data_IF_010115375766
#
_entry.id   IF_010115375766
#
_cell.length_a   1.000
_cell.length_b   1.000
_cell.length_c   1.000
_cell.angle_alpha   90.00
_cell.angle_beta   90.00
_cell.angle_gamma   90.00
#
_symmetry.space_group_name_H-M   'P 1'
#
loop_
_entity.id
_entity.type
_entity.pdbx_description
1 polymer ?
#
# COMPACT_ATOMS: atom_id res chain seq x y z
N UNK A 1 -6.79 56.34 70.83
CA UNK A 1 -8.31 55.82 69.97
C UNK A 1 -7.92 54.56 69.91
N UNK A 2 -8.80 53.57 70.79
CA UNK A 2 -10.02 53.25 70.33
C UNK A 2 -10.20 52.69 68.69
N UNK A 3 -10.37 51.56 68.84
CA UNK A 3 -11.46 50.67 69.96
C UNK A 3 -11.35 48.77 68.55
N UNK A 4 -11.47 47.98 69.40
CA UNK A 4 -12.06 47.01 68.63
C UNK A 4 -13.83 47.04 69.13
N UNK A 5 -14.23 45.74 68.86
CA UNK A 5 -14.87 45.10 69.71
C UNK A 5 -14.88 43.29 69.14
N UNK A 6 -15.19 42.63 69.78
CA UNK A 6 -15.47 41.31 69.96
C UNK A 6 -16.82 41.12 70.52
N UNK A 7 -17.95 40.32 71.02
CA UNK A 7 -17.56 38.61 71.29
C UNK A 7 -18.68 37.80 71.04
N UNK A 8 -18.76 36.62 71.33
CA UNK A 8 -19.32 35.89 72.58
C UNK A 8 -19.14 33.95 71.91
N UNK A 9 -18.22 33.89 73.31
CA UNK A 9 -18.51 32.80 74.71
C UNK A 9 -19.50 31.61 74.06
N UNK A 10 -19.37 30.07 74.92
CA UNK A 10 -18.46 29.77 76.37
C UNK A 10 -18.56 28.66 76.24
N UNK A 11 -17.80 27.65 76.75
CA UNK A 11 -17.69 26.58 78.03
C UNK A 11 -18.74 25.92 78.46
N UNK A 12 -18.64 24.48 78.59
CA UNK A 12 -18.97 23.92 80.29
C UNK A 12 -19.10 22.37 80.26
N UNK A 13 -18.28 21.63 80.86
CA UNK A 13 -18.12 19.78 80.69
C UNK A 13 -18.48 19.81 82.85
N UNK A 14 -18.23 18.42 82.56
CA UNK A 14 -18.34 17.32 83.29
C UNK A 14 -20.00 17.51 84.36
N UNK A 15 -20.21 15.47 84.26
CA UNK A 15 -20.56 14.67 85.06
C UNK A 15 -21.77 14.37 85.96
N UNK A 16 -22.27 13.76 86.88
CA UNK A 16 -21.71 12.14 87.11
C UNK A 16 -23.41 11.13 87.00
N UNK A 17 -23.00 9.91 86.85
CA UNK A 17 -24.08 9.03 86.92
C UNK A 17 -25.19 8.73 87.86
N UNK A 18 -25.44 7.01 87.49
CA UNK A 18 -26.40 6.27 88.29
C UNK A 18 -27.83 5.60 87.44
N UNK A 19 -28.25 4.07 87.61
CA UNK A 19 -28.27 3.36 87.10
C UNK A 19 -29.96 2.38 86.90
N UNK A 20 -30.19 1.40 86.10
CA UNK A 20 -31.84 1.19 85.55
C UNK A 20 -32.55 -0.10 85.99
N UNK A 21 -33.60 -0.26 85.79
CA UNK A 21 -33.86 -1.93 85.74
C UNK A 21 -34.45 -2.73 84.56
N UNK A 22 -34.25 -4.25 84.51
CA UNK A 22 -35.36 -5.15 83.69
C UNK A 22 -36.62 -5.54 83.76
N UNK A 23 -37.10 -5.93 82.51
CA UNK A 23 -38.23 -7.19 82.75
C UNK A 23 -38.60 -8.16 81.67
N UNK A 24 -38.75 -9.09 81.23
CA UNK A 24 -39.30 -10.63 81.49
C UNK A 24 -39.83 -11.41 80.26
N UNK A 25 -39.56 -12.64 79.99
CA UNK A 25 -39.66 -13.24 79.04
C UNK A 25 -41.04 -14.48 79.17
N UNK A 26 -42.00 -14.59 78.90
CA UNK A 26 -42.46 -16.01 78.36
C UNK A 26 -42.82 -16.65 76.79
N UNK A 27 -43.00 -18.07 76.82
CA UNK A 27 -43.08 -18.81 75.34
C UNK A 27 -43.89 -20.47 75.85
N UNK A 28 -44.85 -21.05 75.01
CA UNK A 28 -45.87 -21.86 75.00
C UNK A 28 -45.73 -22.95 74.17
N UNK A 29 -45.76 -23.78 74.18
CA UNK A 29 -45.53 -24.71 73.16
C UNK A 29 -47.17 -25.16 72.62
N UNK A 30 -47.08 -26.25 71.20
CA UNK A 30 -47.96 -26.64 70.58
C UNK A 30 -48.41 -27.94 70.75
N UNK A 31 -49.31 -28.73 69.96
CA UNK A 31 -49.14 -30.59 70.49
C UNK A 31 -49.96 -30.46 68.83
N UNK A 32 -49.77 -31.95 68.59
CA UNK A 32 -49.57 -31.93 67.06
C UNK A 32 -50.20 -33.70 66.88
N UNK A 33 -51.25 -33.69 65.74
CA UNK A 33 -52.24 -34.83 65.38
C UNK A 33 -51.78 -35.01 63.82
N UNK A 34 -51.33 -36.15 63.66
CA UNK A 34 -51.00 -37.16 62.71
C UNK A 34 -52.13 -37.31 61.16
N UNK A 35 -51.35 -36.96 60.10
CA UNK A 35 -52.14 -36.33 58.68
C UNK A 35 -51.51 -37.65 57.57
N UNK A 36 -52.03 -38.46 57.02
CA UNK A 36 -51.78 -38.87 55.92
C UNK A 36 -51.79 -37.79 54.67
N UNK A 37 -52.06 -36.72 54.57
CA UNK A 37 -52.14 -36.02 53.58
C UNK A 37 -51.02 -35.33 53.08
N UNK A 38 -50.02 -35.37 53.97
CA UNK A 38 -48.75 -34.47 53.32
C UNK A 38 -47.78 -35.71 52.10
N UNK A 39 -48.40 -36.88 52.22
CA UNK A 39 -47.55 -38.18 51.30
C UNK A 39 -48.31 -38.41 50.59
N UNK A 40 -49.83 -38.16 49.91
CA UNK A 40 -50.33 -38.14 49.08
C UNK A 40 -49.90 -36.62 47.57
N UNK A 41 -50.17 -35.31 48.69
CA UNK A 41 -49.88 -34.24 47.87
C UNK A 41 -48.42 -34.36 47.15
N UNK A 42 -47.49 -34.64 48.29
CA UNK A 42 -45.76 -34.47 48.27
C UNK A 42 -45.94 -36.01 46.11
N UNK A 43 -46.51 -37.01 46.78
CA UNK A 43 -46.33 -37.79 46.00
C UNK A 43 -46.87 -37.47 44.19
N UNK A 44 -47.79 -36.27 44.41
CA UNK A 44 -48.98 -35.93 43.25
C UNK A 44 -47.55 -34.74 42.79
N UNK A 45 -47.39 -33.73 43.83
CA UNK A 45 -46.39 -32.91 43.65
C UNK A 45 -44.92 -33.19 42.89
N UNK A 46 -44.12 -34.40 43.42
CA UNK A 46 -43.67 -34.49 42.98
C UNK A 46 -43.89 -35.80 40.85
N UNK A 47 -44.62 -36.20 40.70
CA UNK A 47 -45.13 -36.58 39.33
C UNK A 47 -45.25 -35.25 38.34
N UNK A 48 -45.92 -34.28 39.09
CA UNK A 48 -46.53 -33.18 37.94
C UNK A 48 -44.68 -32.45 37.85
N UNK A 49 -43.73 -32.29 38.71
CA UNK A 49 -42.26 -32.08 38.42
C UNK A 49 -41.66 -32.71 37.76
N UNK A 50 -41.73 -33.79 37.77
CA UNK A 50 -41.17 -35.10 36.83
C UNK A 50 -41.81 -34.94 35.43
N UNK A 51 -43.01 -34.74 35.33
CA UNK A 51 -43.49 -34.87 34.34
C UNK A 51 -43.03 -33.60 33.56
N UNK A 52 -43.40 -32.16 34.22
CA UNK A 52 -42.54 -31.08 33.26
C UNK A 52 -41.34 -30.93 33.17
N UNK A 53 -40.09 -31.68 33.93
CA UNK A 53 -38.69 -31.93 33.81
C UNK A 53 -39.10 -32.83 32.29
N UNK A 54 -39.53 -33.97 32.48
CA UNK A 54 -39.39 -34.37 31.01
C UNK A 54 -39.99 -34.12 29.72
N UNK A 55 -40.93 -32.96 29.89
CA UNK A 55 -41.36 -32.18 28.47
C UNK A 55 -40.26 -31.41 28.63
N UNK A 56 -39.39 -30.95 29.12
CA UNK A 56 -38.64 -29.57 29.19
C UNK A 56 -37.31 -30.44 28.17
N UNK A 57 -37.22 -31.42 28.79
CA UNK A 57 -35.83 -32.21 28.28
C UNK A 57 -36.53 -32.55 27.38
N UNK A 58 -37.23 -33.06 26.93
CA UNK A 58 -38.02 -33.69 25.23
C UNK A 58 -38.59 -32.43 23.95
N UNK A 59 -38.46 -30.85 24.75
CA UNK A 59 -38.19 -30.04 24.55
C UNK A 59 -37.14 -29.22 23.57
N UNK A 60 -36.22 -29.52 24.32
CA UNK A 60 -34.39 -29.34 24.01
C UNK A 60 -34.16 -30.37 23.45
N UNK A 61 -34.51 -31.08 23.20
CA UNK A 61 -33.96 -32.64 22.69
C UNK A 61 -34.43 -32.13 20.78
N UNK A 62 -36.12 -31.79 20.94
CA UNK A 62 -36.31 -31.31 19.90
C UNK A 62 -35.85 -29.82 18.85
N UNK A 63 -35.15 -28.95 19.69
CA UNK A 63 -35.05 -27.75 19.66
C UNK A 63 -33.61 -27.99 19.04
N UNK A 64 -32.51 -28.91 19.53
CA UNK A 64 -31.16 -29.39 19.44
C UNK A 64 -31.08 -30.19 18.01
N UNK A 65 -32.41 -31.67 18.20
CA UNK A 65 -32.27 -32.34 17.06
C UNK A 65 -32.62 -31.24 15.04
N UNK A 66 -33.27 -30.31 15.63
CA UNK A 66 -33.41 -28.61 14.38
C UNK A 66 -32.34 -28.67 14.21
N UNK A 67 -31.62 -27.87 15.19
CA UNK A 67 -30.13 -27.00 14.79
C UNK A 67 -29.17 -28.30 14.28
N UNK A 68 -29.27 -29.17 14.53
CA UNK A 68 -27.93 -30.48 14.60
C UNK A 68 -28.60 -30.60 12.42
N UNK A 69 -29.88 -30.87 12.55
CA UNK A 69 -30.00 -31.09 11.08
C UNK A 69 -30.53 -29.68 9.81
N UNK A 70 -30.24 -28.74 10.31
CA UNK A 70 -30.21 -27.38 9.82
C UNK A 70 -28.42 -26.98 9.30
N UNK A 71 -27.47 -27.50 10.62
CA UNK A 71 -26.22 -27.03 10.34
C UNK A 71 -25.86 -28.14 9.20
N UNK A 72 -26.53 -29.55 9.27
CA UNK A 72 -26.08 -30.70 8.29
C UNK A 72 -27.03 -30.14 6.85
N UNK A 73 -27.52 -29.73 6.85
CA UNK A 73 -28.44 -28.99 5.54
C UNK A 73 -27.18 -27.87 5.26
N UNK A 74 -26.73 -27.31 6.01
CA UNK A 74 -26.22 -25.91 5.59
C UNK A 74 -24.26 -26.73 5.23
N UNK A 75 -24.10 -27.95 5.48
CA UNK A 75 -22.55 -28.34 5.44
C UNK A 75 -22.96 -29.13 4.07
N UNK A 76 -24.36 -29.75 3.67
CA UNK A 76 -24.58 -30.59 2.37
C UNK A 76 -24.31 -29.52 1.31
N UNK A 77 -24.73 -28.02 1.57
CA UNK A 77 -24.99 -26.75 0.57
C UNK A 77 -23.61 -26.52 0.53
N UNK A 78 -22.92 -26.32 1.30
CA UNK A 78 -21.17 -25.83 1.01
C UNK A 78 -20.17 -27.18 0.53
N UNK A 79 -20.58 -28.36 0.37
CA UNK A 79 -20.12 -29.43 -0.24
C UNK A 79 -20.28 -29.55 -1.48
N UNK A 80 -21.97 -29.24 -1.66
CA UNK A 80 -22.51 -28.78 -3.31
C UNK A 80 -21.97 -27.48 -3.73
N UNK A 81 -21.74 -26.20 -3.25
CA UNK A 81 -21.06 -25.53 -3.63
C UNK A 81 -19.39 -25.66 -3.79
N UNK A 82 -18.81 -26.25 -2.98
CA UNK A 82 -17.74 -27.24 -3.19
C UNK A 82 -17.54 -27.71 -4.57
N UNK A 83 -18.23 -28.65 -4.80
CA UNK A 83 -18.15 -29.83 -5.43
C UNK A 83 -18.36 -29.09 -7.41
N UNK A 84 -19.39 -27.75 -7.34
CA UNK A 84 -19.74 -26.98 -8.12
C UNK A 84 -18.52 -26.39 -8.46
N UNK A 85 -17.55 -25.51 -7.13
CA UNK A 85 -16.28 -24.87 -7.84
C UNK A 85 -15.05 -25.76 -8.34
N UNK A 86 -14.99 -26.85 -8.06
CA UNK A 86 -14.21 -27.82 -8.25
C UNK A 86 -14.31 -28.54 -9.20
N UNK A 87 -15.46 -28.02 -10.31
CA UNK A 87 -15.44 -28.94 -11.51
C UNK A 87 -14.95 -27.88 -12.73
N UNK A 88 -14.49 -26.53 -12.30
CA UNK A 88 -13.58 -25.72 -13.65
C UNK A 88 -12.44 -25.88 -13.71
N UNK A 89 -12.52 -26.99 -14.55
CA UNK A 89 -10.94 -27.44 -15.05
C UNK A 89 -10.40 -26.15 -15.61
N UNK A 90 -8.98 -26.19 -15.19
CA UNK A 90 -7.57 -24.99 -15.16
C UNK A 90 -8.05 -24.48 -16.45
N UNK A 91 -7.90 -25.63 -17.32
CA UNK A 91 -7.78 -25.46 -18.92
C UNK A 91 -9.11 -24.63 -19.61
N UNK A 92 -10.25 -24.84 -18.78
CA UNK A 92 -11.45 -24.27 -19.29
C UNK A 92 -11.20 -23.17 -19.11
N UNK A 93 -11.04 -22.45 -18.41
CA UNK A 93 -10.82 -21.19 -17.46
C UNK A 93 -10.03 -20.70 -18.08
N UNK A 94 -8.51 -21.14 -18.39
CA UNK A 94 -7.81 -20.41 -19.29
C UNK A 94 -8.39 -20.31 -20.73
N UNK A 95 -8.90 -21.30 -21.25
CA UNK A 95 -9.93 -21.21 -22.45
C UNK A 95 -11.05 -20.03 -22.66
N UNK A 96 -11.35 -20.21 -21.68
CA UNK A 96 -12.58 -18.87 -21.76
C UNK A 96 -11.98 -17.52 -21.12
N UNK A 97 -10.79 -17.20 -20.51
CA UNK A 97 -9.96 -16.53 -20.56
C UNK A 97 -9.01 -15.87 -21.75
N UNK A 98 -9.22 -17.00 -22.61
CA UNK A 98 -8.08 -16.06 -23.82
C UNK A 98 -8.89 -16.31 -24.77
N UNK A 99 -10.54 -17.14 -24.95
CA UNK A 99 -11.29 -16.88 -25.29
C UNK A 99 -11.75 -14.71 -24.95
N UNK A 100 -12.01 -14.49 -24.20
CA UNK A 100 -12.42 -13.04 -23.97
C UNK A 100 -11.09 -12.35 -24.19
N UNK A 101 -10.02 -12.68 -24.18
CA UNK A 101 -8.49 -11.70 -24.05
C UNK A 101 -8.89 -11.50 -26.06
N UNK A 102 -9.28 -12.43 -27.05
CA UNK A 102 -9.64 -12.76 -28.27
C UNK A 102 -10.64 -11.57 -28.55
N UNK A 103 -11.98 -12.25 -27.63
CA UNK A 103 -13.01 -11.55 -28.06
C UNK A 103 -13.11 -9.48 -27.95
N UNK A 104 -12.22 -9.46 -26.53
CA UNK A 104 -11.69 -7.81 -26.68
C UNK A 104 -10.91 -7.09 -27.56
N UNK A 105 -9.74 -8.23 -28.13
CA UNK A 105 -8.42 -7.77 -29.40
C UNK A 105 -9.45 -7.31 -30.98
N UNK A 106 -10.49 -8.11 -31.04
CA UNK A 106 -11.12 -8.25 -32.12
C UNK A 106 -11.86 -7.11 -31.69
N UNK A 107 -12.62 -6.57 -30.85
CA UNK A 107 -13.14 -5.18 -30.48
C UNK A 107 -12.74 -3.91 -30.29
N UNK A 108 -11.35 -4.25 -29.67
CA UNK A 108 -10.84 -3.13 -30.29
C UNK A 108 -10.22 -3.07 -31.71
N UNK A 109 -10.23 -4.09 -32.30
CA UNK A 109 -9.87 -3.58 -33.82
C UNK A 109 -10.91 -3.05 -34.55
N UNK A 110 -11.59 -3.47 -33.93
CA UNK A 110 -13.07 -3.21 -34.48
C UNK A 110 -13.75 -1.29 -33.77
N UNK A 111 -12.76 -0.97 -33.03
CA UNK A 111 -13.76 0.90 -32.32
C UNK A 111 -12.33 1.82 -33.12
N UNK A 112 -11.46 1.46 -33.75
CA UNK A 112 -10.58 2.88 -34.30
C UNK A 112 -11.60 3.62 -35.34
N UNK A 113 -11.87 4.58 -35.06
CA UNK A 113 -12.45 5.82 -35.53
C UNK A 113 -11.71 6.21 -36.26
N UNK A 114 -10.81 6.02 -37.20
CA UNK A 114 -10.35 6.44 -38.32
C UNK A 114 -10.93 7.25 -39.49
N UNK A 115 -11.03 8.33 -39.86
CA UNK A 115 -11.88 9.34 -40.45
C UNK A 115 -11.79 8.27 -42.41
N UNK A 116 -12.22 7.71 -42.62
CA UNK A 116 -12.50 7.20 -43.89
C UNK A 116 -13.24 8.15 -44.93
N UNK A 117 -12.28 8.47 -46.11
CA UNK A 117 -13.19 9.52 -47.07
C UNK A 117 -12.78 11.11 -47.08
N UNK A 118 -12.38 11.66 -47.92
CA UNK A 118 -11.78 11.39 -49.43
C UNK A 118 -10.80 12.30 -49.40
N UNK A 119 -10.01 11.54 -51.15
CA UNK A 119 -8.80 12.27 -51.62
C UNK A 119 -7.21 12.61 -50.95
N UNK A 120 -6.31 11.48 -51.04
CA UNK A 120 -5.01 12.04 -51.91
C UNK A 120 -4.53 10.84 -52.42
N UNK A 121 -3.98 10.94 -53.06
CA UNK A 121 -2.61 9.62 -54.14
C UNK A 121 -1.25 9.93 -53.62
N UNK A 122 -1.28 9.04 -52.46
CA UNK A 122 0.07 8.11 -52.35
C UNK A 122 -0.28 6.96 -51.80
N UNK A 123 0.64 6.42 -52.90
CA UNK A 123 0.42 4.78 -52.44
C UNK A 123 1.39 4.20 -51.44
N UNK A 124 1.42 2.78 -51.02
CA UNK A 124 1.92 2.16 -50.26
C UNK A 124 1.84 2.00 -48.44
N UNK A 125 0.99 1.02 -48.08
CA UNK A 125 1.04 0.36 -46.91
C UNK A 125 2.81 0.81 -46.91
N UNK A 126 2.93 1.98 -46.11
CA UNK A 126 4.46 2.14 -45.53
C UNK A 126 4.89 0.71 -44.42
N UNK A 127 5.96 0.10 -44.96
CA UNK A 127 6.67 -0.51 -43.80
C UNK A 127 6.68 -0.25 -42.26
N UNK A 128 6.05 -1.22 -41.22
CA UNK A 128 6.09 -0.67 -40.04
C UNK A 128 7.25 0.21 -39.82
N UNK A 129 7.52 1.10 -39.29
CA UNK A 129 8.26 1.82 -39.19
C UNK A 129 8.84 1.45 -38.12
N UNK A 130 9.82 0.71 -37.81
CA UNK A 130 10.39 0.36 -36.48
C UNK A 130 11.23 2.03 -35.57
N UNK A 131 10.51 2.13 -34.75
CA UNK A 131 10.17 3.93 -33.88
C UNK A 131 11.72 3.69 -33.04
N UNK A 132 12.34 5.04 -33.04
CA UNK A 132 13.30 4.44 -32.51
C UNK A 132 13.08 4.64 -31.22
N UNK A 133 13.73 4.07 -30.60
CA UNK A 133 13.60 3.26 -28.72
C UNK A 133 14.77 2.94 -28.38
N UNK A 134 14.76 3.89 -26.53
CA UNK A 134 16.04 3.22 -26.16
C UNK A 134 15.64 3.33 -24.79
N UNK A 135 15.81 2.66 -23.85
CA UNK A 135 15.59 2.15 -22.46
C UNK A 135 17.81 1.86 -21.80
N UNK A 136 18.03 2.94 -21.13
CA UNK A 136 19.48 2.71 -20.84
C UNK A 136 19.81 2.12 -19.46
N UNK A 137 20.45 1.51 -18.31
CA UNK A 137 20.38 0.84 -17.25
C UNK A 137 21.52 1.41 -16.77
N UNK A 138 21.63 1.62 -15.63
CA UNK A 138 23.25 1.58 -14.75
C UNK A 138 24.24 0.77 -14.61
N UNK A 139 25.41 1.07 -15.10
CA UNK A 139 26.35 -0.06 -15.21
C UNK A 139 27.85 0.11 -13.71
N UNK A 140 27.52 -0.71 -13.30
CA UNK A 140 28.81 -0.16 -11.57
C UNK A 140 30.14 -0.32 -12.52
N UNK A 141 30.48 -0.64 -13.84
CA UNK A 141 31.94 -1.03 -14.38
C UNK A 141 32.60 0.25 -14.62
N UNK A 142 32.21 1.70 -14.29
CA UNK A 142 32.64 2.79 -15.10
C UNK A 142 32.67 3.88 -14.71
N UNK A 143 32.58 4.24 -12.83
CA UNK A 143 32.06 5.41 -12.50
C UNK A 143 33.72 6.04 -11.49
N UNK A 144 34.47 6.21 -12.10
CA UNK A 144 35.81 7.35 -11.70
C UNK A 144 35.78 8.97 -11.93
N UNK A 145 35.16 8.80 -13.40
CA UNK A 145 35.57 10.71 -13.21
C UNK A 145 34.34 11.45 -13.50
N UNK A 146 34.52 12.01 -12.13
CA UNK A 146 34.12 13.29 -12.17
C UNK A 146 34.02 14.45 -13.01
N UNK A 147 33.64 14.29 -13.97
CA UNK A 147 34.18 15.70 -14.67
C UNK A 147 33.27 17.09 -14.47
N UNK A 148 33.26 17.19 -13.27
CA UNK A 148 32.49 18.46 -12.50
C UNK A 148 32.76 19.61 -12.59
N UNK A 149 33.16 20.04 -13.65
CA UNK A 149 33.27 22.24 -13.39
C UNK A 149 31.47 22.36 -12.86
N UNK A 150 31.38 23.20 -11.85
CA UNK A 150 30.61 24.08 -11.27
C UNK A 150 30.06 22.62 -10.78
N UNK A 151 29.93 21.65 -10.25
CA UNK A 151 29.08 20.79 -9.06
C UNK A 151 28.30 19.84 -9.99
N UNK A 152 28.52 19.61 -11.29
CA UNK A 152 27.26 19.21 -12.01
C UNK A 152 28.16 18.15 -12.52
N UNK A 153 27.48 16.40 -12.52
CA UNK A 153 28.34 15.54 -13.74
C UNK A 153 27.64 15.03 -14.17
N UNK A 154 28.05 14.51 -15.28
CA UNK A 154 27.13 13.67 -16.10
C UNK A 154 27.53 12.44 -15.98
N UNK A 155 26.55 11.91 -15.89
CA UNK A 155 26.50 10.09 -16.31
C UNK A 155 26.69 10.19 -17.53
N UNK A 156 27.88 9.33 -17.39
CA UNK A 156 28.71 8.93 -18.89
C UNK A 156 28.29 7.58 -19.16
N UNK A 157 28.28 6.65 -18.30
CA UNK A 157 28.26 4.83 -18.29
C UNK A 157 26.59 4.35 -17.97
N UNK A 158 26.59 4.29 -19.08
CA UNK A 158 25.06 3.81 -19.05
C UNK A 158 25.22 2.17 -20.30
N UNK A 159 24.59 0.91 -19.60
CA UNK A 159 24.42 -0.13 -20.20
C UNK A 159 23.57 0.12 -21.34
N UNK A 160 23.65 -0.37 -22.26
CA UNK A 160 23.26 -0.13 -23.47
C UNK A 160 22.32 -1.68 -24.44
N UNK A 161 22.51 -2.81 -24.37
CA UNK A 161 22.91 -4.22 -24.82
C UNK A 161 22.32 -4.78 -23.91
N UNK A 162 22.77 -5.37 -22.61
CA UNK A 162 22.44 -6.76 -21.81
C UNK A 162 21.20 -6.13 -20.60
N UNK A 163 21.22 -7.38 -20.23
CA UNK A 163 19.48 -6.93 -19.20
C UNK A 163 18.23 -6.73 -19.92
N UNK A 164 18.06 -5.39 -18.65
CA UNK A 164 16.71 -4.62 -19.24
C UNK A 164 17.14 -2.98 -19.90
N UNK A 165 18.62 -3.46 -20.58
CA UNK A 165 18.82 -2.19 -21.38
C UNK A 165 18.02 -2.74 -22.94
N UNK A 166 17.65 -1.69 -23.67
CA UNK A 166 17.19 -1.57 -25.22
C UNK A 166 17.76 -0.56 -25.62
N UNK A 167 18.23 -0.89 -26.76
CA UNK A 167 19.14 0.41 -27.88
C UNK A 167 18.68 -0.11 -29.38
N UNK A 168 17.65 0.40 -29.90
CA UNK A 168 16.82 -0.07 -30.89
C UNK A 168 16.59 1.38 -32.13
N UNK A 169 16.21 0.69 -33.37
CA UNK A 169 15.98 1.30 -34.37
C UNK A 169 17.07 2.86 -34.52
N UNK A 170 18.20 2.91 -34.67
CA UNK A 170 19.09 3.84 -34.88
C UNK A 170 19.06 4.66 -33.67
N UNK A 171 18.99 4.31 -32.63
CA UNK A 171 19.29 5.18 -31.34
C UNK A 171 20.21 4.50 -30.77
N UNK A 172 21.57 5.66 -30.84
CA UNK A 172 22.63 5.41 -30.73
C UNK A 172 23.27 6.08 -28.78
N UNK A 173 24.16 5.10 -28.39
CA UNK A 173 24.65 5.74 -27.09
C UNK A 173 26.48 6.30 -27.53
N UNK A 174 26.89 7.68 -26.85
CA UNK A 174 28.43 7.63 -26.93
C UNK A 174 28.45 8.43 -25.54
N UNK A 175 29.38 8.09 -25.21
CA UNK A 175 29.79 8.86 -23.51
C UNK A 175 28.95 9.58 -23.04
N UNK A 176 27.48 8.99 -22.64
CA UNK A 176 26.63 9.38 -22.05
C UNK A 176 25.51 9.92 -22.43
N UNK A 177 25.79 10.67 -24.11
CA UNK A 177 24.91 10.91 -24.93
C UNK A 177 24.07 10.07 -25.58
N UNK A 178 22.64 10.25 -25.48
CA UNK A 178 21.92 9.64 -26.52
C UNK A 178 21.49 10.23 -27.51
N UNK A 179 21.46 9.83 -28.56
CA UNK A 179 21.67 10.41 -30.03
C UNK A 179 20.32 9.82 -31.05
N UNK A 180 20.14 10.96 -31.63
CA UNK A 180 18.43 10.45 -32.05
C UNK A 180 18.94 11.02 -33.33
N UNK A 181 18.43 9.75 -33.81
CA UNK A 181 18.05 9.03 -35.11
C UNK A 181 16.99 9.84 -36.27
N UNK A 182 15.95 10.45 -36.00
CA UNK A 182 15.13 11.27 -36.45
C UNK A 182 14.47 12.13 -35.87
N UNK A 183 13.81 12.80 -36.90
CA UNK A 183 13.08 14.00 -36.45
C UNK A 183 11.68 13.46 -36.25
N UNK A 184 11.69 13.99 -34.80
CA UNK A 184 10.28 13.62 -34.83
C UNK A 184 10.33 14.12 -32.91
N UNK A 185 8.63 13.72 -32.47
CA UNK A 185 8.58 14.21 -30.68
C UNK A 185 8.70 12.34 -30.47
N UNK A 186 9.71 12.91 -29.32
CA UNK A 186 10.07 12.24 -28.36
C UNK A 186 9.43 12.17 -26.82
N UNK A 187 9.07 10.61 -26.22
CA UNK A 187 8.97 10.91 -24.62
C UNK A 187 10.21 10.63 -24.01
N UNK A 188 10.50 11.30 -23.50
CA UNK A 188 11.98 11.25 -22.51
C UNK A 188 11.71 11.18 -21.50
N UNK A 189 12.35 10.09 -20.86
CA UNK A 189 12.45 9.60 -19.25
C UNK A 189 13.69 8.96 -18.71
N UNK A 190 13.39 9.44 -17.24
CA UNK A 190 14.65 9.29 -16.19
C UNK A 190 14.28 8.91 -14.99
N UNK A 191 15.08 7.86 -14.59
CA UNK A 191 14.92 7.50 -13.20
C UNK A 191 16.11 7.57 -12.42
N UNK A 192 16.61 8.05 -11.19
CA UNK A 192 17.75 7.79 -10.12
C UNK A 192 17.16 7.73 -9.03
N UNK A 193 17.98 6.82 -8.37
CA UNK A 193 18.16 6.47 -6.68
C UNK A 193 19.22 6.63 -6.67
N UNK A 194 18.83 7.42 -5.18
CA UNK A 194 20.00 8.30 -4.50
C UNK A 194 19.98 7.44 -3.14
N UNK A 195 21.00 7.20 -2.74
CA UNK A 195 21.44 6.19 -1.37
C UNK A 195 22.73 6.34 -0.78
N UNK A 196 22.65 6.64 0.50
CA UNK A 196 23.68 7.40 1.42
C UNK A 196 23.42 6.67 2.29
N UNK A 197 24.64 6.53 3.06
CA UNK A 197 24.80 5.93 4.86
C UNK A 197 25.59 6.83 5.43
N UNK A 198 24.80 7.27 6.96
CA UNK A 198 25.58 8.59 7.60
C UNK A 198 26.30 7.71 9.16
N UNK A 199 27.56 6.79 8.17
CA UNK A 199 28.33 5.80 9.39
C UNK A 199 28.50 6.20 10.57
N UNK A 200 28.81 7.61 10.47
CA UNK A 200 29.54 8.40 11.85
C UNK A 200 28.20 9.27 12.74
N UNK A 201 27.08 9.40 12.81
CA UNK A 201 26.17 10.12 12.78
C UNK A 201 26.64 11.66 13.80
N UNK A 202 28.20 12.27 13.29
CA UNK A 202 28.67 13.21 14.14
C UNK A 202 28.04 13.91 13.62
N UNK A 203 27.86 14.99 12.47
CA UNK A 203 27.39 15.90 11.38
C UNK A 203 25.67 15.92 11.02
N UNK A 204 25.42 16.90 11.17
CA UNK A 204 24.00 17.42 10.26
C UNK A 204 24.43 17.61 8.94
N UNK A 205 23.80 17.49 8.01
CA UNK A 205 24.52 17.38 6.73
C UNK A 205 23.25 17.94 5.59
N UNK A 206 23.56 18.57 4.74
CA UNK A 206 22.34 19.24 3.81
C UNK A 206 22.53 18.57 2.34
N UNK A 207 22.28 17.92 1.77
CA UNK A 207 22.66 17.45 0.55
C UNK A 207 21.35 18.13 -0.57
N UNK A 208 21.74 18.38 -1.28
CA UNK A 208 21.06 19.31 -3.00
C UNK A 208 21.47 18.00 -3.61
N UNK A 209 19.91 16.89 -4.06
CA UNK A 209 19.91 15.95 -4.67
C UNK A 209 18.99 16.80 -5.74
N UNK A 210 20.22 16.77 -7.29
CA UNK A 210 19.43 17.19 -8.25
C UNK A 210 19.67 16.71 -9.38
N UNK A 211 18.84 16.40 -10.12
CA UNK A 211 18.45 15.35 -11.10
C UNK A 211 18.04 16.52 -12.75
N UNK A 212 18.86 16.27 -13.41
CA UNK A 212 19.06 17.13 -14.87
C UNK A 212 18.78 16.46 -16.09
N UNK A 213 17.80 16.74 -16.99
CA UNK A 213 18.22 16.07 -18.01
C UNK A 213 18.47 17.53 -19.30
N UNK A 214 19.99 17.28 -20.05
CA UNK A 214 19.98 17.71 -21.29
C UNK A 214 19.89 17.80 -22.29
N UNK A 215 19.84 18.91 -23.39
CA UNK A 215 19.87 18.31 -24.88
C UNK A 215 20.91 19.46 -25.33
N UNK A 216 21.40 18.84 -26.43
CA UNK A 216 22.08 19.94 -27.25
C UNK A 216 21.97 19.44 -28.50
N UNK A 217 21.88 20.76 -29.40
CA UNK A 217 21.72 20.49 -30.65
C UNK A 217 23.15 21.33 -31.50
N UNK A 218 22.60 21.63 -32.81
CA UNK A 218 23.91 23.19 -33.12
C UNK A 218 23.83 24.39 -32.33
N UNK A 219 23.24 24.66 -31.19
CA UNK A 219 23.17 25.79 -30.53
C UNK A 219 24.24 25.81 -29.24
N UNK A 220 25.05 26.38 -29.01
CA UNK A 220 26.81 26.17 -28.52
C UNK A 220 26.20 26.36 -27.11
N UNK A 221 25.12 26.24 -26.53
CA UNK A 221 25.14 25.54 -25.09
C UNK A 221 23.98 25.57 -25.13
N UNK A 222 24.47 23.40 -23.72
CA UNK A 222 23.12 22.61 -23.43
C UNK A 222 22.31 23.38 -22.95
N UNK A 223 20.63 23.25 -23.88
CA UNK A 223 19.90 23.35 -22.94
C UNK A 223 18.88 22.24 -21.71
N UNK A 224 19.01 22.84 -21.02
CA UNK A 224 18.19 21.79 -19.94
C UNK A 224 16.94 22.01 -20.19
N UNK A 225 16.48 20.93 -20.44
CA UNK A 225 14.77 20.02 -20.79
C UNK A 225 13.80 19.55 -19.83
N UNK A 226 14.44 19.05 -18.58
CA UNK A 226 14.14 18.87 -17.46
C UNK A 226 15.02 19.06 -16.25
N UNK A 227 14.14 19.18 -14.91
CA UNK A 227 15.21 19.59 -13.57
C UNK A 227 14.37 18.94 -12.66
N UNK A 228 14.65 17.65 -11.84
CA UNK A 228 14.09 17.10 -10.38
C UNK A 228 14.51 17.53 -9.53
N UNK A 229 14.36 18.38 -8.22
CA UNK A 229 15.02 18.71 -7.10
C UNK A 229 14.74 18.15 -6.12
N UNK A 230 15.39 17.70 -5.03
CA UNK A 230 14.96 17.49 -3.72
C UNK A 230 16.36 17.57 -2.61
N UNK A 231 15.72 18.84 -1.31
CA UNK A 231 16.55 18.75 -0.44
C UNK A 231 16.37 18.14 0.40
N UNK A 232 17.20 17.91 1.51
CA UNK A 232 17.07 16.97 2.31
C UNK A 232 17.68 17.55 3.76
N UNK A 233 17.08 18.01 4.64
CA UNK A 233 17.59 18.15 5.96
C UNK A 233 17.93 17.17 6.92
N UNK A 234 18.79 16.92 7.24
CA UNK A 234 19.44 15.69 7.65
C UNK A 234 19.94 15.80 9.18
N UNK A 235 19.20 15.57 10.10
CA UNK A 235 19.51 15.62 11.32
C UNK A 235 20.98 14.40 11.96
N UNK A 236 21.39 14.64 12.92
CA UNK A 236 22.66 13.80 13.53
C UNK A 236 22.38 12.19 13.29
N UNK A 237 20.88 12.22 13.76
CA UNK A 237 20.47 10.65 13.70
C UNK A 237 19.83 9.94 12.75
N UNK A 238 20.33 10.42 11.78
CA UNK A 238 19.82 9.88 10.42
C UNK A 238 20.44 8.85 10.14
N UNK A 239 20.90 8.07 9.75
CA UNK A 239 21.70 6.94 9.69
C UNK A 239 21.76 6.37 8.29
N UNK A 240 20.67 6.60 7.65
CA UNK A 240 20.64 6.51 5.71
C UNK A 240 19.68 7.08 5.43
N UNK A 241 19.39 7.70 4.20
CA UNK A 241 18.32 8.11 3.38
C UNK A 241 18.57 7.59 1.80
N UNK A 242 16.89 6.85 1.35
CA UNK A 242 17.17 6.80 -0.19
C UNK A 242 16.21 7.36 -0.60
N UNK A 243 16.35 8.14 -1.99
CA UNK A 243 15.72 8.50 -3.03
C UNK A 243 15.33 8.34 -4.13
N UNK A 244 13.95 8.08 -4.69
CA UNK A 244 13.92 8.27 -6.40
C UNK A 244 13.47 9.24 -6.64
N UNK A 245 14.54 9.73 -7.50
CA UNK A 245 14.04 10.75 -8.80
C UNK A 245 13.81 10.49 -9.74
N UNK A 246 12.16 10.69 -9.92
CA UNK A 246 11.81 10.12 -11.59
C UNK A 246 11.41 11.55 -12.03
N UNK A 247 11.41 11.49 -13.57
CA UNK A 247 11.38 12.54 -14.27
C UNK A 247 10.90 12.02 -15.82
N UNK A 248 9.81 12.72 -16.74
CA UNK A 248 9.51 12.09 -18.10
C UNK A 248 8.86 13.79 -18.43
N UNK A 249 9.44 13.68 -19.76
CA UNK A 249 8.05 14.95 -20.83
C UNK A 249 8.80 14.55 -22.19
N UNK A 250 7.43 15.32 -23.47
CA UNK A 250 7.19 15.25 -24.39
C UNK A 250 8.61 15.87 -24.98
N UNK A 251 9.14 15.76 -25.91
CA UNK A 251 10.09 17.18 -26.50
C UNK A 251 10.18 16.84 -28.35
N UNK A 252 10.36 18.07 -28.85
CA UNK A 252 10.78 17.35 -30.19
C UNK A 252 12.30 17.78 -30.73
N UNK A 253 12.35 16.74 -31.15
CA UNK A 253 13.65 16.51 -31.40
C UNK A 253 14.48 16.50 -32.71
N UNK A 254 15.49 16.61 -33.31
CA UNK A 254 15.84 16.84 -34.80
C UNK A 254 17.18 15.77 -34.78
N UNK A 255 17.42 15.21 -36.06
CA UNK A 255 18.15 14.33 -36.19
C UNK A 255 19.71 14.86 -35.31
N UNK A 256 20.43 14.04 -34.71
CA UNK A 256 21.66 14.09 -34.22
C UNK A 256 21.87 15.24 -32.52
N UNK A 257 20.60 15.26 -32.76
CA UNK A 257 20.13 15.93 -31.08
C UNK A 257 21.01 14.72 -30.33
N UNK A 258 21.09 15.37 -29.00
CA UNK A 258 22.05 14.67 -27.92
C UNK A 258 21.79 14.69 -26.81
N UNK A 259 20.85 13.95 -26.21
CA UNK A 259 20.25 14.05 -24.84
C UNK A 259 21.39 13.44 -23.68
N UNK A 260 21.37 13.78 -22.99
CA UNK A 260 22.17 13.47 -21.70
C UNK A 260 21.72 13.53 -20.06
N UNK A 261 22.14 12.67 -19.04
CA UNK A 261 21.54 13.14 -17.77
C UNK A 261 23.23 13.75 -16.85
N UNK A 262 22.52 14.95 -15.82
CA UNK A 262 23.59 14.98 -15.26
C UNK A 262 23.00 15.11 -13.53
N UNK A 263 23.85 15.16 -12.64
CA UNK A 263 23.36 15.23 -11.14
C UNK A 263 24.64 16.16 -10.49
N UNK A 264 23.51 16.61 -9.35
CA UNK A 264 24.64 17.39 -8.29
C UNK A 264 25.93 16.42 -7.37
N UNK A 265 25.22 15.23 -7.25
CA UNK A 265 26.35 14.40 -6.43
C UNK A 265 26.00 13.08 -6.81
N UNK A 266 27.32 12.88 -7.71
CA UNK A 266 27.29 11.31 -8.60
C UNK A 266 27.56 9.79 -7.30
N UNK A 267 28.37 10.72 -6.24
CA UNK A 267 28.75 9.51 -5.54
C UNK A 267 27.79 9.04 -4.65
N UNK A 268 26.45 9.25 -5.00
CA UNK A 268 25.20 9.04 -4.38
C UNK A 268 24.50 8.42 -5.04
N UNK A 269 24.64 8.46 -6.48
CA UNK A 269 24.12 7.65 -7.20
C UNK A 269 23.79 6.25 -7.61
N UNK A 270 23.00 5.26 -7.30
CA UNK A 270 23.41 3.91 -7.25
C UNK A 270 22.84 3.67 -8.78
N UNK A 271 24.38 2.85 -9.28
CA UNK A 271 24.73 2.57 -10.53
C UNK A 271 23.63 1.05 -10.87
N UNK A 272 23.12 0.39 -10.09
CA UNK A 272 21.70 -1.00 -10.60
C UNK A 272 21.15 -0.71 -11.24
N UNK A 273 20.87 -1.77 -12.25
CA UNK A 273 19.93 -1.80 -13.52
C UNK A 273 18.60 -1.19 -13.06
N UNK A 274 17.90 -2.12 -11.71
CA UNK A 274 16.26 -1.30 -11.53
C UNK A 274 16.48 -0.13 -10.62
N UNK A 275 17.62 0.66 -10.52
CA UNK A 275 17.31 1.46 -9.63
C UNK A 275 17.73 2.78 -10.00
N UNK A 276 18.58 2.84 -11.46
CA UNK A 276 18.68 3.85 -12.24
C UNK A 276 18.78 3.42 -13.73
N UNK A 277 17.69 4.48 -14.54
CA UNK A 277 17.58 4.07 -15.85
C UNK A 277 17.32 5.66 -16.76
N UNK A 278 17.60 5.49 -18.04
CA UNK A 278 17.41 6.77 -18.82
C UNK A 278 17.11 6.10 -20.17
N UNK A 279 15.74 6.96 -20.80
CA UNK A 279 15.42 6.36 -21.92
C UNK A 279 15.07 7.49 -22.51
N UNK A 280 13.89 7.19 -23.89
CA UNK A 280 13.68 7.82 -24.94
C UNK A 280 12.83 6.84 -25.82
N UNK A 281 11.72 7.47 -26.08
CA UNK A 281 10.88 6.62 -27.37
C UNK A 281 10.01 7.81 -28.33
N UNK A 282 10.30 7.36 -29.07
CA UNK A 282 9.10 8.39 -30.48
C UNK A 282 8.24 7.72 -30.66
N UNK A 283 7.08 8.90 -30.45
CA UNK A 283 5.34 9.07 -29.88
C UNK A 283 4.94 8.61 -31.82
#
# INVERSE_FOLDING_TARGET
MLSTPEPSYSHFGWGPTDPPPEGAEKTAKIGQKSSKCPVIIAVSICSVVNAAVLSAVACVWVELQREVEDIRRSHLKLQDRQYQHGGLNETALELAVEKHLTDLREKEEGTVWLPTDRETPFGNVSRRTHKPTAHLTGSPQADSLSDGKNGLSKIKSWETRQGLATLANGMRHRRGHLIIPTDGLYFIYSQLYYRFLNPEQTQSKTYQLIHYTFKQNSYPKPLQIMKSARNTCWSKNVEFGLYTSYQGGVFRLQKGDKIWVAVSNMSMVCSEETSSYFGAFMI
#
